data_IF_297107961986
#
_entry.id   IF_297107961986
#
_cell.length_a   1.000
_cell.length_b   1.000
_cell.length_c   1.000
_cell.angle_alpha   90.00
_cell.angle_beta   90.00
_cell.angle_gamma   90.00
#
_symmetry.space_group_name_H-M   'P 1'
#
loop_
_entity.id
_entity.type
_entity.pdbx_description
1 polymer ?
#
# COMPACT_ATOMS: atom_id res chain seq x y z
N UNK A 1 33.56 -32.23 -11.58
CA UNK A 1 33.29 -31.09 -12.32
C UNK A 1 31.63 -30.85 -12.63
N UNK A 2 30.74 -30.64 -12.08
CA UNK A 2 29.66 -30.02 -12.55
C UNK A 2 29.51 -28.54 -11.57
N UNK A 3 29.93 -27.71 -12.33
CA UNK A 3 29.06 -26.29 -12.34
C UNK A 3 27.69 -25.97 -12.77
N UNK A 4 27.00 -26.54 -11.76
CA UNK A 4 25.59 -26.21 -12.09
C UNK A 4 25.34 -24.42 -11.42
N UNK A 5 25.47 -23.43 -12.50
CA UNK A 5 25.90 -21.89 -12.31
C UNK A 5 24.80 -21.89 -11.35
N UNK A 6 24.54 -21.04 -10.31
CA UNK A 6 23.81 -20.14 -9.73
C UNK A 6 23.06 -19.06 -10.76
N UNK A 7 21.79 -18.97 -10.97
CA UNK A 7 21.38 -17.69 -11.56
C UNK A 7 20.72 -16.23 -10.78
N UNK A 8 21.44 -15.49 -10.13
CA UNK A 8 21.16 -14.34 -9.47
C UNK A 8 20.65 -13.63 -10.75
N UNK A 9 19.59 -13.57 -11.16
CA UNK A 9 19.07 -12.46 -12.09
C UNK A 9 17.61 -11.72 -11.72
N UNK A 10 17.75 -11.06 -10.55
CA UNK A 10 16.92 -9.92 -9.78
C UNK A 10 17.10 -8.94 -11.36
N UNK A 11 16.01 -8.55 -11.81
CA UNK A 11 16.24 -7.85 -12.91
C UNK A 11 16.60 -6.12 -11.95
N UNK A 12 17.57 -5.75 -12.35
CA UNK A 12 18.16 -4.14 -12.44
C UNK A 12 17.31 -3.03 -12.97
N UNK A 13 15.84 -3.87 -13.29
CA UNK A 13 14.95 -2.91 -13.57
C UNK A 13 13.88 -2.41 -12.37
N UNK A 14 13.80 -3.55 -12.04
CA UNK A 14 12.86 -3.41 -10.84
C UNK A 14 13.67 -2.38 -9.83
N UNK A 15 14.94 -2.01 -9.59
CA UNK A 15 15.60 -0.87 -8.73
C UNK A 15 15.44 0.49 -9.33
N UNK A 16 15.02 1.04 -11.08
CA UNK A 16 14.68 1.81 -11.60
C UNK A 16 13.76 2.46 -11.94
N UNK A 17 12.58 1.79 -10.87
CA UNK A 17 10.80 2.73 -10.86
C UNK A 17 10.99 2.68 -9.12
N UNK A 18 11.92 2.52 -8.93
CA UNK A 18 11.92 2.67 -6.88
C UNK A 18 11.83 4.22 -7.20
N UNK A 19 10.75 5.05 -6.06
CA UNK A 19 11.01 5.99 -5.56
C UNK A 19 10.54 6.37 -3.95
N UNK A 20 11.67 7.19 -3.63
CA UNK A 20 11.72 7.58 -1.90
C UNK A 20 10.51 9.10 -1.93
N UNK A 21 9.36 8.50 -0.78
CA UNK A 21 8.47 9.77 -0.43
C UNK A 21 8.58 9.78 1.16
N UNK A 22 8.99 11.44 1.01
CA UNK A 22 9.15 11.98 2.40
C UNK A 22 8.08 11.92 3.01
N UNK A 23 7.20 10.74 3.90
CA UNK A 23 6.43 10.52 4.67
C UNK A 23 7.04 10.98 6.23
N UNK A 24 6.00 11.31 6.78
CA UNK A 24 5.90 11.36 8.26
C UNK A 24 5.63 10.19 9.17
N UNK A 25 6.00 10.27 9.96
CA UNK A 25 5.73 8.71 11.12
C UNK A 25 3.81 8.62 10.82
N UNK A 26 3.10 9.28 11.26
CA UNK A 26 1.46 9.15 10.81
C UNK A 26 1.01 9.32 9.19
N UNK A 27 1.78 9.70 8.98
CA UNK A 27 0.94 9.39 7.10
C UNK A 27 1.43 7.98 7.10
N UNK A 28 2.89 7.34 7.22
CA UNK A 28 3.37 5.78 7.19
C UNK A 28 2.26 5.27 8.00
N UNK A 29 2.15 5.11 8.95
CA UNK A 29 1.19 4.65 10.04
C UNK A 29 -0.24 4.46 9.77
N UNK A 30 -0.68 5.81 8.97
CA UNK A 30 -1.82 5.92 8.38
C UNK A 30 -1.82 4.42 7.03
N UNK A 31 -0.54 4.67 6.00
CA UNK A 31 -0.54 3.26 4.70
C UNK A 31 -0.46 2.40 5.44
N UNK A 32 0.30 2.11 6.47
CA UNK A 32 1.11 0.97 7.27
C UNK A 32 -0.60 0.12 7.57
N UNK A 33 -1.48 0.57 8.34
CA UNK A 33 -2.64 0.39 8.82
C UNK A 33 -3.87 -0.26 7.73
N UNK A 34 -3.68 0.80 6.54
CA UNK A 34 -4.70 0.93 5.45
C UNK A 34 -4.69 -0.50 4.73
N UNK A 35 -3.62 -1.27 4.86
CA UNK A 35 -2.97 -2.53 4.32
C UNK A 35 -3.32 -4.02 5.34
N UNK A 36 -3.25 -3.24 6.38
CA UNK A 36 -3.63 -4.43 8.12
C UNK A 36 -4.77 -4.88 8.18
N UNK A 37 -5.64 -4.00 7.67
CA UNK A 37 -6.91 -3.77 8.06
C UNK A 37 -7.96 -4.33 6.86
N UNK A 38 -7.26 -5.16 5.89
CA UNK A 38 -7.82 -6.00 4.80
C UNK A 38 -7.25 -7.16 5.46
N UNK A 39 -6.86 -7.80 6.46
CA UNK A 39 -6.53 -8.77 7.44
C UNK A 39 -7.27 -9.03 8.16
N UNK A 40 -8.36 -8.38 8.46
CA UNK A 40 -9.21 -8.32 9.52
C UNK A 40 -10.68 -7.98 9.36
N UNK A 41 -11.64 -6.53 9.93
CA UNK A 41 -12.99 -6.46 9.47
C UNK A 41 -13.21 -6.02 7.83
N UNK A 42 -11.81 -5.56 7.67
CA UNK A 42 -12.47 -5.50 5.84
C UNK A 42 -11.93 -7.20 4.90
N UNK A 43 -12.60 -7.42 4.29
CA UNK A 43 -12.33 -8.49 3.04
C UNK A 43 -12.84 -8.21 1.62
N UNK A 44 -11.46 -8.32 0.83
CA UNK A 44 -11.25 -8.00 -0.22
C UNK A 44 -12.03 -8.98 -0.93
N UNK A 45 -12.31 -8.05 -2.26
CA UNK A 45 -12.90 -9.23 -3.06
C UNK A 45 -12.02 -9.66 -4.50
N UNK A 46 -12.22 -10.50 -5.76
CA UNK A 46 -11.19 -10.54 -6.46
C UNK A 46 -11.03 -9.52 -7.52
N UNK A 47 -12.89 -8.61 -7.83
CA UNK A 47 -12.98 -7.85 -8.06
C UNK A 47 -12.19 -6.29 -7.85
N UNK A 48 -12.46 -6.15 -6.36
CA UNK A 48 -11.38 -5.26 -5.67
C UNK A 48 -10.10 -5.13 -5.46
N UNK A 49 -9.54 -6.45 -5.27
CA UNK A 49 -8.17 -6.63 -5.44
C UNK A 49 -7.57 -6.33 -6.83
N UNK A 50 -8.27 -6.63 -7.83
CA UNK A 50 -7.96 -6.65 -9.18
C UNK A 50 -8.01 -4.49 -9.39
N UNK A 51 -9.14 -4.40 -8.85
CA UNK A 51 -9.63 -2.88 -8.98
C UNK A 51 -8.30 -1.72 -8.23
N UNK A 52 -8.07 -2.02 -7.04
CA UNK A 52 -6.65 -1.79 -6.16
C UNK A 52 -5.19 -1.59 -7.33
N UNK A 53 -5.46 -2.57 -8.01
CA UNK A 53 -3.95 -3.07 -9.10
C UNK A 53 -3.21 -4.25 -8.62
N UNK A 54 -4.06 -5.49 -8.02
CA UNK A 54 -3.21 -6.85 -7.53
C UNK A 54 -3.40 -7.28 -9.20
N UNK A 55 -3.26 -8.77 -8.73
CA UNK A 55 -3.30 -9.92 -9.83
C UNK A 55 -4.81 -10.40 -9.49
N UNK A 56 -4.99 -10.56 -8.14
CA UNK A 56 -6.16 -11.06 -7.31
C UNK A 56 -6.45 -11.12 -6.02
N UNK A 57 -7.00 -11.44 -5.62
CA UNK A 57 -7.36 -11.56 -3.77
C UNK A 57 -5.88 -12.50 -3.08
N UNK A 58 -5.35 -13.57 -3.43
CA UNK A 58 -4.27 -14.17 -3.42
C UNK A 58 -2.98 -13.32 -3.12
N UNK A 59 -2.82 -12.58 -4.69
CA UNK A 59 -1.37 -11.55 -4.46
C UNK A 59 -1.59 -10.04 -3.89
N UNK A 60 -3.24 -10.04 -3.28
CA UNK A 60 -3.22 -8.60 -2.43
C UNK A 60 -2.23 -9.32 -1.01
N UNK A 61 -3.01 -10.15 -0.63
CA UNK A 61 -2.80 -11.12 0.61
C UNK A 61 -1.69 -11.15 0.47
N UNK A 62 -0.84 -11.33 -0.44
CA UNK A 62 0.96 -12.37 -0.45
C UNK A 62 1.93 -10.60 -0.52
N UNK A 63 1.59 -9.68 -0.86
CA UNK A 63 1.92 -8.55 -1.26
C UNK A 63 1.57 -7.56 -0.18
N UNK A 64 -0.07 -8.20 0.86
CA UNK A 64 0.26 -6.39 1.60
C UNK A 64 1.65 -6.78 3.01
N UNK A 65 2.00 -8.02 3.64
CA UNK A 65 2.96 -8.05 4.36
C UNK A 65 4.09 -7.36 4.05
N UNK A 66 4.59 -7.67 2.85
CA UNK A 66 5.95 -7.29 2.08
C UNK A 66 5.87 -5.54 2.08
N UNK A 67 4.81 -5.50 1.64
CA UNK A 67 4.06 -3.43 1.41
C UNK A 67 4.07 -2.60 3.07
N UNK A 68 3.92 -3.64 3.61
CA UNK A 68 3.46 -2.76 5.16
C UNK A 68 4.88 -2.23 5.47
N UNK A 69 5.61 -3.76 5.75
CA UNK A 69 7.32 -3.87 6.14
C UNK A 69 7.69 -2.86 5.82
N UNK A 70 7.96 -2.67 4.23
CA UNK A 70 8.88 -1.59 3.67
C UNK A 70 8.45 -0.31 4.02
N UNK A 71 6.69 0.08 4.04
CA UNK A 71 6.59 1.53 4.14
C UNK A 71 6.99 1.92 6.16
N UNK A 72 6.48 0.51 6.99
CA UNK A 72 7.51 0.97 8.24
C UNK A 72 8.87 0.73 8.30
N UNK A 73 9.43 0.65 7.01
CA UNK A 73 10.74 0.93 7.12
C UNK A 73 11.34 2.36 6.52
N UNK A 74 10.74 2.92 6.44
CA UNK A 74 10.78 3.78 5.26
C UNK A 74 11.70 3.49 4.24
N UNK A 75 11.48 2.32 3.20
CA UNK A 75 11.99 2.14 2.51
C UNK A 75 11.35 2.62 0.85
N UNK A 76 12.00 2.95 -0.18
CA UNK A 76 11.33 2.83 -1.23
C UNK A 76 10.53 2.01 -1.63
N UNK A 77 9.15 2.14 -2.43
CA UNK A 77 8.23 1.62 -3.25
C UNK A 77 8.29 1.62 -4.77
N UNK A 78 7.77 1.26 -5.64
CA UNK A 78 7.74 1.19 -7.03
C UNK A 78 6.60 1.94 -7.42
N UNK A 79 6.42 2.80 -8.22
CA UNK A 79 5.26 3.90 -8.64
C UNK A 79 4.03 3.07 -8.57
N UNK A 80 3.89 1.65 -9.40
CA UNK A 80 2.85 0.85 -9.14
C UNK A 80 2.32 0.62 -7.30
N UNK A 81 3.53 0.14 -6.90
CA UNK A 81 3.05 0.10 -5.52
C UNK A 81 2.41 1.08 -4.49
N UNK A 82 2.89 2.39 -4.79
CA UNK A 82 2.72 3.83 -4.03
C UNK A 82 1.22 3.50 -4.17
N UNK A 83 1.03 3.40 -5.71
CA UNK A 83 -0.92 3.76 -6.05
C UNK A 83 -1.57 2.54 -5.51
N UNK A 84 -1.22 1.38 -5.49
CA UNK A 84 -1.95 0.21 -4.54
C UNK A 84 -2.11 0.35 -3.31
N UNK A 85 -1.03 0.56 -2.41
CA UNK A 85 -1.30 1.14 -1.06
C UNK A 85 -2.17 2.48 -0.95
N UNK A 86 -1.91 3.35 -1.75
CA UNK A 86 -2.71 4.58 -1.73
C UNK A 86 -4.69 3.90 -1.58
N UNK A 87 -4.94 3.30 -2.90
CA UNK A 87 -6.03 2.87 -3.74
C UNK A 87 -6.51 2.36 -2.14
N UNK A 88 -6.06 0.88 -1.96
CA UNK A 88 -6.20 0.26 -0.91
C UNK A 88 -6.21 0.93 0.62
N UNK A 89 -5.39 1.71 1.16
CA UNK A 89 -5.90 2.78 2.17
C UNK A 89 -7.37 3.42 2.09
N UNK A 90 -7.41 4.16 0.86
CA UNK A 90 -9.04 5.16 0.73
C UNK A 90 -10.38 4.01 0.42
N UNK A 91 -9.93 2.65 -0.11
CA UNK A 91 -11.11 2.18 0.02
C UNK A 91 -11.50 1.51 1.34
N UNK A 92 -10.22 1.31 2.45
CA UNK A 92 -10.65 0.63 3.55
C UNK A 92 -10.86 1.61 4.28
N UNK A 93 -10.81 2.85 4.61
CA UNK A 93 -11.02 4.00 4.96
C UNK A 93 -12.33 4.07 5.10
N UNK A 94 -13.13 5.03 3.61
CA UNK A 94 -14.15 5.13 3.26
C UNK A 94 -15.34 4.41 3.06
N UNK A 95 -14.92 3.09 3.04
CA UNK A 95 -16.10 2.21 3.07
C UNK A 95 -15.95 1.33 4.14
N UNK A 96 -17.81 1.18 4.19
CA UNK A 96 -18.09 -0.04 5.49
C UNK A 96 -18.78 -1.24 5.00
N UNK A 97 -18.93 -1.19 3.24
CA UNK A 97 -19.57 -2.05 2.24
C UNK A 97 -18.05 -3.14 2.21
N UNK A 98 -16.78 -2.25 2.30
CA UNK A 98 -15.95 -3.38 1.75
C UNK A 98 -14.60 -3.24 3.12
N UNK A 99 -14.63 -2.01 3.82
CA UNK A 99 -13.79 -1.61 4.21
C UNK A 99 -13.99 -1.37 5.89
N UNK A 100 -13.42 -0.96 6.64
CA UNK A 100 -13.38 -0.82 8.20
C UNK A 100 -14.02 0.37 9.01
N UNK A 101 -14.96 1.13 7.62
CA UNK A 101 -14.97 2.78 7.86
C UNK A 101 -15.86 2.84 9.72
N UNK A 102 -16.58 1.91 9.17
CA UNK A 102 -17.31 1.89 10.74
C UNK A 102 -16.50 1.41 12.57
N UNK A 103 -15.37 0.53 11.97
CA UNK A 103 -14.01 0.22 13.10
C UNK A 103 -13.17 0.88 12.97
N UNK A 104 -12.82 1.99 12.04
CA UNK A 104 -11.56 2.18 11.48
C UNK A 104 -10.79 3.24 13.03
N UNK A 105 -11.57 3.57 13.38
CA UNK A 105 -11.01 4.74 14.93
C UNK A 105 -10.73 3.63 16.16
N UNK A 106 -11.37 2.45 15.63
CA UNK A 106 -11.41 1.36 16.96
C UNK A 106 -10.15 0.58 16.66
N UNK A 107 -9.81 0.45 15.61
CA UNK A 107 -8.89 -0.51 14.90
C UNK A 107 -7.54 -0.17 14.79
N UNK A 108 -7.57 0.87 14.73
CA UNK A 108 -5.97 1.80 14.14
C UNK A 108 -6.16 3.26 15.02
N UNK A 109 -6.92 3.45 15.84
CA UNK A 109 -6.49 5.01 16.45
C UNK A 109 -6.77 6.10 16.21
N UNK A 110 -7.56 6.45 14.65
CA UNK A 110 -7.36 7.07 14.33
C UNK A 110 -8.94 7.52 13.69
N UNK A 111 -8.99 8.96 14.20
CA UNK A 111 -10.27 9.42 13.86
C UNK A 111 -10.36 9.67 12.36
N UNK A 112 -11.73 10.02 11.98
CA UNK A 112 -11.75 10.24 10.56
C UNK A 112 -11.32 11.44 10.10
N UNK A 113 -11.16 12.59 10.78
CA UNK A 113 -10.97 14.39 10.63
C UNK A 113 -8.90 13.49 10.55
N UNK A 114 -8.61 13.36 11.30
CA UNK A 114 -7.24 13.06 10.76
C UNK A 114 -6.65 12.53 10.20
N UNK A 115 -7.41 11.05 9.74
CA UNK A 115 -7.80 10.40 8.91
C UNK A 115 -7.74 11.03 7.65
N UNK A 116 -8.87 11.68 6.91
CA UNK A 116 -8.86 12.84 6.09
C UNK A 116 -7.71 13.61 5.92
N UNK A 117 -7.11 14.20 6.52
CA UNK A 117 -5.96 15.01 6.63
C UNK A 117 -4.87 14.59 5.94
N UNK A 118 -4.42 13.23 7.04
CA UNK A 118 -3.16 12.44 6.65
C UNK A 118 -3.09 11.59 5.01
N UNK A 119 -4.08 11.60 5.01
CA UNK A 119 -4.82 10.93 3.52
C UNK A 119 -4.53 11.94 2.57
N UNK A 120 -4.81 13.07 2.74
CA UNK A 120 -4.69 14.35 1.42
C UNK A 120 -3.15 14.64 1.63
N UNK A 121 -2.46 14.69 2.66
CA UNK A 121 -1.48 15.38 2.63
C UNK A 121 -0.31 14.30 1.70
N UNK A 122 -0.40 12.87 2.11
CA UNK A 122 0.02 11.20 1.56
C UNK A 122 -0.53 11.77 -0.09
N UNK A 123 -1.60 11.98 -0.30
CA UNK A 123 -2.02 11.96 -2.01
C UNK A 123 -1.08 12.95 -2.66
N UNK A 124 -0.98 14.18 -2.12
CA UNK A 124 -0.19 15.47 -2.64
C UNK A 124 1.52 14.63 -2.73
N UNK A 125 1.43 14.35 -2.15
CA UNK A 125 3.35 14.18 -1.59
C UNK A 125 3.36 12.98 -2.60
N UNK A 126 2.81 11.88 -3.31
CA UNK A 126 2.49 10.57 -3.98
C UNK A 126 2.68 11.03 -5.39
N UNK A 127 1.81 12.18 -5.05
CA UNK A 127 1.29 12.69 -6.80
C UNK A 127 2.54 13.63 -7.22
N UNK A 128 3.13 14.30 -6.45
CA UNK A 128 4.69 15.12 -6.25
C UNK A 128 5.66 14.26 -6.78
N UNK A 129 5.83 13.33 -5.73
CA UNK A 129 6.95 12.39 -5.50
C UNK A 129 7.14 11.35 -7.09
N UNK A 130 6.03 10.57 -6.56
CA UNK A 130 5.78 8.98 -7.59
C UNK A 130 4.90 9.11 -8.37
N UNK A 131 4.17 10.46 -8.97
CA UNK A 131 3.25 10.50 -10.25
C UNK A 131 2.45 9.29 -10.29
N UNK A 132 1.71 8.98 -9.17
CA UNK A 132 0.44 8.08 -8.84
C UNK A 132 -0.31 8.00 -9.93
N UNK A 133 -0.79 9.16 -10.44
CA UNK A 133 -1.68 9.44 -11.07
C UNK A 133 -1.87 9.26 -12.56
N UNK A 134 0.02 9.11 -13.01
CA UNK A 134 -0.24 9.04 -14.90
C UNK A 134 0.58 7.60 -14.57
N UNK A 135 -0.63 6.52 -15.29
CA UNK A 135 -0.28 5.40 -15.34
C UNK A 135 1.08 4.51 -16.61
#
# INVERSE_FOLDING_TARGET
MDGADAQPGQPAAALGDLVMVDLTEAERHLLARGLMEWGGPAHSTEALAVAMGFEGVEDFYAQAGPLHASIRAEAPLSRRDWRRVLIATEVVFASDIFGSGCDWSTTTGLSDEETIFLLRAVQRKLARSANVHNP
#
